data_IF_742700321821
#
_entry.id   IF_742700321821
#
_cell.length_a   1.000
_cell.length_b   1.000
_cell.length_c   1.000
_cell.angle_alpha   90.00
_cell.angle_beta   90.00
_cell.angle_gamma   90.00
#
_symmetry.space_group_name_H-M   'P 1'
#
loop_
_entity.id
_entity.type
_entity.pdbx_description
1 polymer ?
#
# COMPACT_ATOMS: atom_id res chain seq x y z
N UNK A 1 -17.79 5.64 -23.47
CA UNK A 1 -16.26 5.75 -24.53
C UNK A 1 -16.18 6.92 -25.15
N UNK A 2 -14.64 7.45 -25.18
CA UNK A 2 -15.08 9.36 -25.79
C UNK A 2 -13.92 8.70 -27.02
N UNK A 3 -14.00 9.36 -27.97
CA UNK A 3 -12.94 8.96 -28.92
C UNK A 3 -12.16 10.66 -28.48
N UNK A 4 -10.73 10.46 -28.93
CA UNK A 4 -10.04 11.53 -29.32
C UNK A 4 -9.23 11.69 -30.34
N UNK A 5 -8.98 12.62 -30.88
CA UNK A 5 -8.38 12.77 -32.83
C UNK A 5 -6.53 12.74 -32.53
N UNK A 6 -6.00 12.48 -31.23
CA UNK A 6 -4.34 12.15 -31.26
C UNK A 6 -4.12 11.33 -32.65
N UNK A 7 -3.07 11.69 -32.87
CA UNK A 7 -2.03 11.38 -34.21
C UNK A 7 -0.86 10.80 -34.25
N UNK A 8 -0.05 10.44 -35.46
CA UNK A 8 1.36 9.88 -35.13
C UNK A 8 2.18 11.45 -34.33
N UNK A 9 1.61 12.30 -34.81
CA UNK A 9 2.72 13.29 -34.48
C UNK A 9 2.61 13.41 -33.15
N UNK A 10 1.21 13.61 -32.49
CA UNK A 10 1.15 13.61 -31.12
C UNK A 10 1.92 12.75 -30.51
N UNK A 11 2.17 11.84 -30.99
CA UNK A 11 2.60 10.33 -30.28
C UNK A 11 4.52 10.63 -30.31
N UNK A 12 4.61 10.86 -31.21
CA UNK A 12 6.00 12.03 -31.42
C UNK A 12 6.57 13.01 -30.37
N UNK A 13 5.29 13.79 -29.97
CA UNK A 13 6.00 14.93 -29.29
C UNK A 13 5.65 14.10 -28.00
N UNK A 14 4.91 13.08 -27.96
CA UNK A 14 4.72 13.38 -26.41
C UNK A 14 5.90 11.75 -25.97
N UNK A 15 6.78 11.17 -27.05
CA UNK A 15 7.45 10.03 -27.02
C UNK A 15 9.09 11.16 -26.64
N UNK A 16 9.27 11.92 -27.08
CA UNK A 16 10.27 12.90 -27.20
C UNK A 16 10.19 13.68 -25.98
N UNK A 17 8.99 14.32 -25.59
CA UNK A 17 9.07 14.88 -24.01
C UNK A 17 8.93 14.09 -23.19
N UNK A 18 8.64 12.75 -22.77
CA UNK A 18 8.91 11.49 -21.90
C UNK A 18 10.30 11.51 -21.63
N UNK A 19 11.47 10.77 -22.83
CA UNK A 19 12.36 10.66 -23.08
C UNK A 19 13.36 11.87 -22.98
N UNK A 20 13.04 13.59 -22.70
CA UNK A 20 13.85 14.60 -22.51
C UNK A 20 13.59 14.19 -21.22
N UNK A 21 12.65 13.81 -20.06
CA UNK A 21 12.47 13.84 -18.86
C UNK A 21 12.74 12.89 -18.08
N UNK A 22 13.78 11.90 -19.04
CA UNK A 22 14.23 10.59 -18.03
C UNK A 22 13.32 9.74 -17.68
N UNK A 23 12.46 9.24 -18.70
CA UNK A 23 10.98 7.97 -19.04
C UNK A 23 12.27 6.94 -18.61
N UNK A 24 11.64 6.00 -18.35
CA UNK A 24 11.55 4.37 -18.63
C UNK A 24 11.04 3.89 -19.79
N UNK A 25 11.23 2.93 -19.93
CA UNK A 25 10.26 2.07 -20.99
C UNK A 25 8.70 2.26 -20.91
N UNK A 26 8.31 2.14 -19.83
CA UNK A 26 7.07 2.72 -19.82
C UNK A 26 6.02 4.18 -20.18
N UNK A 27 7.24 5.02 -19.57
CA UNK A 27 7.00 6.72 -20.73
C UNK A 27 7.35 6.75 -21.92
N UNK A 28 8.40 5.54 -22.04
CA UNK A 28 8.67 5.98 -23.71
C UNK A 28 7.67 5.36 -24.20
N UNK A 29 6.97 4.63 -23.84
CA UNK A 29 5.25 3.99 -24.46
C UNK A 29 4.50 4.75 -25.10
N UNK A 30 4.21 5.96 -24.84
CA UNK A 30 3.88 7.33 -25.06
C UNK A 30 2.41 6.90 -24.70
N UNK A 31 1.62 6.97 -25.91
CA UNK A 31 -0.26 7.72 -25.46
C UNK A 31 -0.95 6.38 -25.86
N UNK A 32 -1.65 5.67 -25.02
CA UNK A 32 -2.34 4.24 -25.11
C UNK A 32 -3.31 4.44 -25.84
N UNK A 33 -3.65 3.89 -26.95
CA UNK A 33 -4.72 3.63 -27.39
C UNK A 33 -6.27 3.71 -27.20
N UNK A 34 -6.41 2.76 -26.11
CA UNK A 34 -7.26 2.52 -25.05
C UNK A 34 -6.67 2.84 -24.07
N UNK A 35 -7.47 3.79 -22.95
CA UNK A 35 -7.31 4.00 -21.37
C UNK A 35 -8.44 4.70 -20.76
N UNK A 36 -9.21 4.43 -19.81
CA UNK A 36 -9.79 4.97 -19.01
C UNK A 36 -11.25 5.59 -20.01
N UNK A 37 -11.62 4.59 -20.87
CA UNK A 37 -12.81 5.24 -21.56
C UNK A 37 -12.61 6.34 -22.34
N UNK A 38 -11.28 6.46 -22.97
CA UNK A 38 -10.97 7.28 -24.17
C UNK A 38 -10.67 6.14 -25.33
N UNK A 39 -10.41 6.27 -26.22
CA UNK A 39 -10.21 5.81 -26.98
C UNK A 39 -9.31 7.13 -28.27
N UNK A 40 -8.15 6.28 -28.93
CA UNK A 40 -7.35 7.17 -30.18
C UNK A 40 -7.44 6.58 -31.80
N UNK A 41 -8.32 6.57 -32.13
CA UNK A 41 -8.44 5.84 -33.25
C UNK A 41 -8.00 6.35 -34.71
N UNK A 42 -6.90 7.90 -34.27
CA UNK A 42 -6.18 7.95 -35.51
C UNK A 42 -4.71 8.09 -34.95
N UNK A 43 -4.28 7.35 -34.02
CA UNK A 43 -2.93 7.13 -33.07
C UNK A 43 -1.63 6.69 -33.98
N UNK A 44 -2.52 5.93 -35.45
CA UNK A 44 -1.36 5.70 -36.02
C UNK A 44 -1.39 6.04 -37.45
N UNK A 45 -2.49 7.29 -37.79
CA UNK A 45 -2.07 7.59 -38.72
C UNK A 45 -2.04 9.08 -38.95
N UNK A 46 -1.09 9.80 -39.46
CA UNK A 46 -0.65 10.79 -40.51
C UNK A 46 -1.54 12.23 -39.99
N UNK A 47 -0.95 13.45 -39.55
CA UNK A 47 -1.86 14.60 -39.94
C UNK A 47 -1.84 14.81 -41.24
N UNK A 48 -0.85 14.90 -42.04
CA UNK A 48 -1.42 14.38 -43.75
C UNK A 48 -2.28 13.83 -44.68
N UNK A 49 -1.88 12.15 -43.74
CA UNK A 49 -3.45 11.44 -44.26
C UNK A 49 -4.66 11.77 -43.93
N UNK A 50 -4.82 12.44 -42.95
CA UNK A 50 -6.26 12.78 -41.90
C UNK A 50 -6.49 14.17 -42.98
N UNK A 51 -5.84 15.23 -43.45
CA UNK A 51 -5.71 16.44 -44.06
C UNK A 51 -5.69 15.94 -45.50
N UNK A 52 -4.89 15.35 -46.51
CA UNK A 52 -5.87 14.71 -47.56
C UNK A 52 -6.98 14.36 -47.60
N UNK A 53 -7.25 13.55 -46.21
CA UNK A 53 -8.70 12.49 -46.53
C UNK A 53 -10.28 13.55 -46.19
N UNK A 54 -9.46 14.76 -45.72
CA UNK A 54 -10.82 15.78 -45.13
C UNK A 54 -10.60 16.61 -45.96
N UNK A 55 -9.63 17.07 -47.38
CA UNK A 55 -9.65 17.61 -48.60
C UNK A 55 -10.36 16.52 -49.77
N UNK A 56 -10.04 15.50 -49.64
CA UNK A 56 -11.29 14.75 -50.64
C UNK A 56 -12.61 14.80 -50.31
N UNK A 57 -12.66 14.42 -49.00
CA UNK A 57 -14.21 14.12 -48.53
C UNK A 57 -14.86 15.89 -48.68
N UNK A 58 -14.06 16.92 -48.82
CA UNK A 58 -14.78 18.21 -48.58
C UNK A 58 -14.81 18.65 -47.33
N UNK A 59 -14.59 17.67 -46.63
CA UNK A 59 -14.96 18.15 -44.99
C UNK A 59 -14.40 19.33 -44.61
N UNK A 60 -15.18 20.59 -43.89
CA UNK A 60 -14.69 21.45 -43.18
C UNK A 60 -14.32 21.73 -41.60
N UNK A 61 -12.97 21.79 -41.78
CA UNK A 61 -12.56 21.70 -40.29
C UNK A 61 -11.91 23.44 -39.60
N UNK A 62 -11.61 23.77 -38.88
CA UNK A 62 -11.19 24.56 -37.77
C UNK A 62 -9.91 24.40 -37.25
N UNK A 63 -9.15 25.42 -37.88
CA UNK A 63 -7.54 25.39 -37.30
C UNK A 63 -7.92 26.64 -35.61
N UNK A 64 -6.82 25.48 -34.58
CA UNK A 64 -7.10 26.51 -33.59
C UNK A 64 -5.49 27.38 -33.51
N UNK A 65 -5.81 28.56 -33.68
CA UNK A 65 -4.69 29.56 -33.92
C UNK A 65 -3.64 29.31 -32.35
N UNK A 66 -3.93 29.08 -31.39
CA UNK A 66 -3.18 28.76 -30.01
C UNK A 66 -2.77 27.31 -30.45
N UNK A 67 -2.50 26.40 -31.38
CA UNK A 67 -1.19 25.75 -31.94
C UNK A 67 0.35 26.50 -32.09
N UNK A 68 0.44 27.17 -32.73
CA UNK A 68 1.35 28.44 -32.77
C UNK A 68 1.83 28.63 -32.40
N UNK A 69 0.98 28.93 -30.83
CA UNK A 69 2.25 29.53 -29.99
C UNK A 69 3.20 28.56 -28.94
N UNK A 70 4.22 28.98 -29.04
CA UNK A 70 5.61 28.21 -28.55
C UNK A 70 5.28 28.46 -27.06
N UNK A 71 4.52 28.39 -26.15
CA UNK A 71 4.10 29.12 -24.83
C UNK A 71 4.66 28.11 -24.38
N UNK A 72 4.40 27.03 -24.16
CA UNK A 72 4.12 25.68 -23.88
C UNK A 72 5.58 24.47 -24.37
N UNK A 73 6.23 23.85 -23.39
CA UNK A 73 6.93 22.96 -23.76
C UNK A 73 6.59 22.11 -24.98
N UNK A 74 5.30 21.41 -24.68
CA UNK A 74 4.92 20.93 -25.81
C UNK A 74 4.94 21.47 -27.34
N UNK A 75 4.22 22.76 -27.46
CA UNK A 75 4.26 23.15 -28.52
C UNK A 75 5.51 23.69 -28.92
N UNK A 76 6.52 23.83 -28.01
CA UNK A 76 8.40 23.98 -28.13
C UNK A 76 8.61 22.75 -29.22
N UNK A 77 8.77 21.90 -28.51
CA UNK A 77 8.79 20.72 -29.40
C UNK A 77 7.87 20.30 -30.39
N UNK A 78 6.86 20.95 -30.56
CA UNK A 78 6.28 20.48 -32.14
C UNK A 78 6.41 21.67 -33.21
N UNK A 79 7.12 23.10 -32.64
CA UNK A 79 7.21 24.21 -33.74
C UNK A 79 8.58 24.25 -33.74
N UNK A 80 9.35 23.96 -33.22
CA UNK A 80 11.16 23.93 -32.99
C UNK A 80 11.47 22.89 -33.42
N UNK A 81 11.54 22.07 -32.48
CA UNK A 81 12.35 20.84 -32.25
C UNK A 81 12.15 19.51 -33.25
N UNK A 82 10.80 19.22 -33.09
CA UNK A 82 10.85 18.46 -34.35
C UNK A 82 11.26 18.51 -35.93
N UNK A 83 10.28 19.92 -35.87
CA UNK A 83 11.09 19.89 -37.61
C UNK A 83 12.26 19.96 -37.73
N UNK A 84 13.17 20.54 -36.60
CA UNK A 84 14.60 20.64 -36.98
C UNK A 84 15.14 19.03 -37.39
N UNK A 85 14.60 18.06 -36.05
CA UNK A 85 14.61 17.05 -35.92
C UNK A 85 14.66 16.03 -37.44
N UNK A 86 13.03 16.53 -38.37
CA UNK A 86 12.94 16.71 -39.69
C UNK A 86 14.25 16.56 -41.01
N UNK A 87 14.52 17.73 -40.34
CA UNK A 87 15.63 18.08 -41.26
C UNK A 87 17.02 17.39 -41.00
N UNK A 88 17.22 16.92 -40.22
CA UNK A 88 18.61 16.23 -39.56
C UNK A 88 19.03 14.43 -40.19
N UNK A 89 16.92 14.19 -39.49
CA UNK A 89 16.84 12.56 -40.01
C UNK A 89 15.56 12.56 -40.64
N UNK A 90 15.42 12.65 -42.06
CA UNK A 90 13.97 12.48 -42.21
C UNK A 90 13.05 11.42 -41.90
N UNK A 91 11.97 11.54 -41.12
CA UNK A 91 11.19 10.70 -41.22
C UNK A 91 11.79 10.41 -39.50
N UNK A 92 12.35 11.69 -38.57
CA UNK A 92 12.40 11.15 -37.24
C UNK A 92 11.01 11.33 -36.32
N UNK A 93 9.65 12.11 -36.98
CA UNK A 93 8.89 11.54 -36.18
C UNK A 93 8.37 10.26 -36.73
N UNK A 94 8.25 9.53 -36.93
CA UNK A 94 8.13 8.62 -37.52
C UNK A 94 8.61 7.26 -36.88
N UNK A 95 9.82 6.96 -36.64
CA UNK A 95 11.04 6.84 -36.22
C UNK A 95 10.80 6.91 -34.58
N UNK A 96 10.68 7.61 -34.09
CA UNK A 96 9.69 8.09 -32.93
C UNK A 96 8.72 7.20 -32.41
N UNK A 97 7.89 7.73 -33.38
CA UNK A 97 6.52 6.70 -33.37
C UNK A 97 6.62 5.37 -32.98
N UNK A 98 7.49 4.65 -34.24
CA UNK A 98 7.62 3.37 -34.23
C UNK A 98 8.56 2.69 -32.91
N UNK A 99 9.61 2.99 -32.49
CA UNK A 99 10.08 3.23 -31.31
C UNK A 99 8.78 3.04 -29.97
N UNK A 100 8.12 3.87 -29.92
CA UNK A 100 7.00 4.22 -28.75
C UNK A 100 6.35 2.58 -28.99
N UNK A 101 5.98 2.59 -29.93
CA UNK A 101 5.03 1.01 -30.60
C UNK A 101 5.76 -0.10 -29.87
N UNK A 102 7.06 -0.32 -30.75
CA UNK A 102 8.04 -1.20 -30.00
C UNK A 102 8.51 -1.54 -28.39
N UNK A 103 8.47 0.03 -27.51
CA UNK A 103 8.73 0.03 -26.31
C UNK A 103 7.60 -0.74 -25.30
N UNK A 104 6.38 -0.04 -25.65
CA UNK A 104 5.08 -0.38 -25.34
C UNK A 104 4.74 -1.78 -25.55
N UNK A 105 5.11 -2.52 -26.10
CA UNK A 105 4.58 -4.11 -26.71
C UNK A 105 5.72 -4.62 -25.66
N UNK A 106 6.87 -4.27 -25.58
CA UNK A 106 8.48 -5.33 -24.62
C UNK A 106 7.44 -4.46 -23.53
N UNK A 107 6.83 -3.53 -22.80
CA UNK A 107 6.77 -3.47 -21.24
C UNK A 107 5.74 -3.83 -20.85
N UNK A 108 4.41 -3.95 -21.79
CA UNK A 108 3.50 -5.01 -21.79
C UNK A 108 3.36 -6.40 -21.52
N UNK A 109 4.47 -7.06 -22.35
CA UNK A 109 4.78 -8.07 -21.96
C UNK A 109 5.87 -8.42 -20.90
N UNK A 110 6.39 -7.51 -19.86
CA UNK A 110 7.79 -7.31 -18.69
C UNK A 110 6.75 -7.37 -17.54
N UNK A 111 5.30 -6.57 -17.90
CA UNK A 111 4.43 -6.70 -17.29
C UNK A 111 3.83 -7.87 -16.58
N UNK A 112 3.18 -8.19 -17.74
CA UNK A 112 2.83 -9.86 -17.87
C UNK A 112 3.48 -10.98 -16.95
N UNK A 113 4.54 -11.08 -17.23
CA UNK A 113 5.24 -11.27 -16.81
C UNK A 113 5.97 -11.53 -15.17
N UNK A 114 6.23 -10.21 -15.13
CA UNK A 114 5.68 -9.87 -13.16
C UNK A 114 4.77 -10.08 -12.23
N UNK A 115 3.67 -10.68 -13.35
CA UNK A 115 2.06 -10.29 -12.67
C UNK A 115 2.45 -11.62 -11.52
N UNK A 116 3.03 -12.89 -11.92
CA UNK A 116 3.01 -13.74 -11.21
C UNK A 116 3.37 -13.69 -9.74
N UNK A 117 4.56 -12.75 -9.59
CA UNK A 117 5.09 -12.57 -8.43
C UNK A 117 4.19 -11.27 -7.87
N UNK A 118 2.94 -11.07 -7.54
CA UNK A 118 2.26 -10.24 -7.25
C UNK A 118 0.81 -10.85 -7.07
N UNK A 119 0.95 -11.07 -5.25
CA UNK A 119 0.06 -11.41 -4.61
C UNK A 119 -1.13 -10.10 -3.41
N UNK A 120 -2.25 -10.45 -4.48
CA UNK A 120 -3.01 -9.13 -3.08
C UNK A 120 -3.86 -10.24 -2.28
N UNK A 121 -3.69 -10.07 -1.28
CA UNK A 121 -4.35 -10.52 0.32
C UNK A 121 -5.72 -9.48 1.07
N UNK A 122 -6.89 -9.89 1.26
CA UNK A 122 -7.29 -8.58 2.12
C UNK A 122 -7.33 -9.49 3.55
N UNK A 123 -7.19 -8.63 4.12
CA UNK A 123 -6.97 -9.10 5.80
C UNK A 123 -8.11 -8.27 6.71
N UNK A 124 -8.37 -8.17 7.92
CA UNK A 124 -8.58 -7.45 8.81
C UNK A 124 -8.13 -6.24 8.98
N UNK A 125 -7.17 -5.68 8.94
CA UNK A 125 -6.14 -4.68 8.87
C UNK A 125 -6.23 -3.78 7.20
N UNK A 126 -6.69 -4.27 6.28
CA UNK A 126 -7.01 -3.24 5.27
C UNK A 126 -5.98 -4.57 4.30
N UNK A 127 -6.45 -4.09 2.67
CA UNK A 127 -5.41 -4.50 1.79
C UNK A 127 -4.49 -4.10 1.50
N UNK A 128 -3.60 -5.43 1.90
CA UNK A 128 -1.96 -5.86 1.81
C UNK A 128 -1.85 -6.59 0.34
N UNK A 129 -0.60 -5.96 -0.52
CA UNK A 129 -0.21 -6.94 -1.04
C UNK A 129 1.61 -7.38 -1.16
N UNK A 130 1.71 -8.33 -1.85
CA UNK A 130 2.68 -8.78 -1.54
C UNK A 130 3.45 -8.72 -2.85
N UNK A 131 4.72 -8.71 -2.81
CA UNK A 131 5.69 -8.91 -4.05
C UNK A 131 7.13 -9.78 -3.34
N UNK A 132 6.68 -10.57 -4.29
CA UNK A 132 8.25 -11.80 -4.37
C UNK A 132 9.00 -11.19 -4.66
N UNK A 133 9.81 -11.24 -3.68
CA UNK A 133 11.60 -10.54 -4.21
C UNK A 133 12.56 -12.02 -4.44
N UNK A 134 12.11 -13.42 -4.78
CA UNK A 134 12.66 -14.38 -5.07
C UNK A 134 12.05 -15.69 -6.05
N UNK A 135 12.22 -15.69 -6.94
CA UNK A 135 11.92 -16.71 -7.82
C UNK A 135 11.52 -18.27 -7.34
N UNK A 136 10.94 -19.02 -7.83
CA UNK A 136 10.76 -20.70 -7.81
C UNK A 136 12.14 -21.26 -7.31
N UNK A 137 13.26 -21.30 -7.94
CA UNK A 137 14.18 -21.29 -7.74
C UNK A 137 15.26 -21.32 -6.48
N UNK A 138 14.59 -19.88 -5.83
CA UNK A 138 15.53 -19.07 -4.57
C UNK A 138 16.52 -18.11 -5.21
N UNK A 139 16.15 -17.83 -6.90
CA UNK A 139 16.89 -16.86 -7.38
C UNK A 139 16.43 -15.73 -7.24
N UNK A 140 17.22 -14.22 -7.33
CA UNK A 140 16.55 -12.72 -6.96
C UNK A 140 16.09 -12.66 -8.45
N UNK A 141 14.25 -12.77 -8.19
CA UNK A 141 13.75 -12.31 -9.61
C UNK A 141 14.49 -10.69 -10.05
N UNK A 142 14.20 -10.81 -11.72
CA UNK A 142 14.77 -9.99 -12.14
C UNK A 142 14.64 -8.40 -11.63
N UNK A 143 15.68 -7.51 -11.86
CA UNK A 143 15.08 -6.14 -11.35
C UNK A 143 13.89 -5.59 -12.52
N UNK A 144 13.49 -5.34 -13.65
CA UNK A 144 12.91 -5.25 -14.80
C UNK A 144 11.79 -5.91 -14.17
N UNK A 145 11.55 -6.98 -13.68
CA UNK A 145 10.46 -7.71 -13.30
C UNK A 145 9.65 -6.97 -11.87
N UNK A 146 10.73 -7.30 -11.32
CA UNK A 146 10.64 -6.75 -9.96
C UNK A 146 9.82 -5.35 -9.78
N UNK A 147 10.72 -4.58 -10.31
CA UNK A 147 10.49 -3.11 -10.29
C UNK A 147 8.91 -3.13 -10.73
N UNK A 148 8.53 -3.70 -11.79
CA UNK A 148 6.84 -3.28 -12.49
C UNK A 148 6.08 -4.17 -11.53
N UNK A 149 6.63 -5.29 -10.70
CA UNK A 149 5.61 -5.88 -9.52
C UNK A 149 5.47 -4.94 -8.71
N UNK A 150 6.74 -3.94 -8.11
CA UNK A 150 5.84 -3.48 -7.05
C UNK A 150 5.23 -2.04 -7.54
N UNK A 151 5.34 -1.34 -8.98
CA UNK A 151 4.65 -0.68 -9.45
C UNK A 151 3.30 -1.17 -9.43
N UNK A 152 2.63 -2.09 -9.82
CA UNK A 152 1.55 -3.08 -9.72
C UNK A 152 0.89 -2.98 -8.14
N UNK A 153 1.29 -3.55 -7.24
CA UNK A 153 1.33 -3.52 -6.09
C UNK A 153 1.29 -2.38 -5.39
N UNK A 154 1.45 -1.08 -5.54
CA UNK A 154 1.42 0.22 -5.81
C UNK A 154 0.19 0.89 -6.26
N UNK A 155 0.01 0.48 -7.53
CA UNK A 155 -1.74 0.56 -8.27
C UNK A 155 -2.54 0.05 -7.46
N UNK A 156 -2.75 -1.43 -7.14
CA UNK A 156 -3.63 -1.79 -6.27
C UNK A 156 -3.97 -1.52 -4.72
N UNK A 157 -3.14 -0.61 -4.38
CA UNK A 157 -3.29 0.16 -3.36
C UNK A 157 -3.68 1.66 -3.28
N UNK A 158 -4.02 1.82 -4.50
CA UNK A 158 -4.37 3.60 -5.22
C UNK A 158 -3.15 4.08 -5.38
N UNK A 159 -2.05 3.89 -5.46
CA UNK A 159 -1.41 5.10 -5.85
C UNK A 159 -1.09 4.99 -7.46
N UNK A 160 -1.57 5.65 -8.11
CA UNK A 160 -1.75 5.91 -9.30
C UNK A 160 -0.85 6.74 -10.20
N UNK A 161 -0.19 8.04 -9.55
CA UNK A 161 0.73 8.95 -10.53
C UNK A 161 1.19 9.10 -9.54
N UNK A 162 1.55 9.28 -8.40
CA UNK A 162 2.07 9.95 -7.26
C UNK A 162 3.77 9.14 -6.66
N UNK A 163 4.20 8.41 -7.30
CA UNK A 163 5.65 7.85 -7.53
C UNK A 163 5.76 8.32 -8.35
N UNK A 164 7.74 8.19 -7.72
CA UNK A 164 9.07 9.00 -8.76
C UNK A 164 9.76 7.32 -8.91
N UNK A 165 10.23 7.66 -9.75
CA UNK A 165 12.04 6.72 -9.81
C UNK A 165 12.84 6.29 -8.88
N UNK A 166 12.45 7.38 -7.67
CA UNK A 166 13.24 7.30 -6.09
C UNK A 166 12.24 6.22 -5.54
N UNK A 167 11.16 6.25 -5.58
CA UNK A 167 10.05 5.09 -4.99
C UNK A 167 10.64 4.04 -4.96
N UNK A 168 10.59 3.58 -7.11
CA UNK A 168 11.15 2.08 -7.75
C UNK A 168 12.36 1.84 -7.10
N UNK A 169 13.47 2.69 -6.92
CA UNK A 169 15.30 2.34 -6.39
C UNK A 169 14.70 1.96 -5.18
N UNK A 170 13.58 2.38 -4.59
CA UNK A 170 14.04 2.28 -3.28
C UNK A 170 13.53 1.08 -2.53
N UNK A 171 12.55 0.42 -3.42
CA UNK A 171 11.97 -0.70 -2.87
C UNK A 171 12.66 -2.09 -3.95
N UNK A 172 13.64 -1.75 -4.74
CA UNK A 172 14.16 -2.73 -5.36
C UNK A 172 16.04 -2.79 -4.20
N UNK A 173 15.97 -1.76 -3.59
CA UNK A 173 17.00 -1.73 -2.90
C UNK A 173 16.69 -2.29 -1.46
N UNK A 174 15.15 -2.06 -0.97
CA UNK A 174 14.32 -3.04 -0.13
C UNK A 174 14.18 -4.70 0.09
N UNK A 175 14.23 -5.13 -1.32
CA UNK A 175 14.18 -6.37 -1.16
C UNK A 175 15.81 -6.97 -0.71
N UNK A 176 16.79 -6.53 -0.74
CA UNK A 176 18.17 -6.96 -0.39
C UNK A 176 18.54 -6.35 1.17
N UNK A 177 17.55 -6.04 1.68
CA UNK A 177 17.80 -5.29 3.47
C UNK A 177 17.37 -6.26 4.48
N UNK A 178 17.14 -6.16 5.45
CA UNK A 178 17.19 -7.00 6.76
C UNK A 178 15.44 -6.90 6.45
N UNK A 179 14.98 -8.36 7.19
CA UNK A 179 13.62 -8.62 7.76
C UNK A 179 12.93 -7.36 8.18
N UNK A 180 11.92 -6.99 8.08
CA UNK A 180 11.62 -5.86 8.64
C UNK A 180 12.05 -4.30 8.72
N UNK A 181 12.91 -4.16 7.55
CA UNK A 181 13.05 -2.86 6.72
C UNK A 181 11.85 -2.18 6.29
N UNK A 182 11.76 -1.07 6.23
CA UNK A 182 10.55 -0.25 5.09
C UNK A 182 10.95 0.85 4.96
N UNK A 183 9.85 1.29 3.71
CA UNK A 183 10.41 2.04 2.40
C UNK A 183 8.81 2.79 2.90
N UNK A 184 8.61 4.14 3.12
CA UNK A 184 7.73 4.61 2.83
C UNK A 184 7.03 5.45 1.40
N UNK A 185 5.64 5.04 0.84
CA UNK A 185 5.40 5.41 -0.23
C UNK A 185 4.66 6.79 0.61
N UNK A 186 3.55 7.16 -1.34
CA UNK A 186 2.81 8.31 -1.34
C UNK A 186 0.95 7.83 -0.71
N UNK A 187 0.52 8.28 0.06
CA UNK A 187 -0.81 7.94 -0.01
C UNK A 187 -0.95 7.09 1.34
N UNK A 188 0.16 7.34 2.01
CA UNK A 188 0.24 6.44 3.52
C UNK A 188 0.47 4.93 3.27
N UNK A 189 1.24 5.06 2.09
CA UNK A 189 1.34 3.48 1.68
C UNK A 189 2.64 3.44 2.53
N UNK A 190 3.48 1.96 2.75
CA UNK A 190 4.28 1.44 3.68
C UNK A 190 4.27 0.19 2.89
N UNK A 191 6.03 -0.14 2.26
CA UNK A 191 6.74 -1.53 1.98
C UNK A 191 7.40 -1.83 2.96
N UNK A 192 7.47 -2.99 3.43
CA UNK A 192 8.12 -3.86 4.71
C UNK A 192 8.78 -5.06 3.78
N UNK A 193 9.68 -5.49 3.90
CA UNK A 193 10.84 -6.57 3.91
C UNK A 193 10.10 -7.44 5.18
N UNK A 194 9.69 -8.57 4.68
CA UNK A 194 8.82 -10.20 5.12
C UNK A 194 9.57 -11.14 4.62
N UNK A 195 10.61 -11.56 5.34
CA UNK A 195 11.06 -12.71 5.08
C UNK A 195 11.36 -12.74 2.89
N UNK A 196 10.60 -13.85 2.38
CA UNK A 196 11.43 -13.66 1.19
C UNK A 196 10.54 -12.38 -0.16
N UNK A 197 9.55 -12.30 0.88
CA UNK A 197 8.70 -10.95 -0.22
C UNK A 197 8.97 -9.28 0.50
N UNK A 198 8.38 -8.72 -0.31
CA UNK A 198 8.07 -7.51 0.11
C UNK A 198 6.38 -6.56 0.11
N UNK A 199 6.17 -6.49 1.29
CA UNK A 199 4.79 -6.34 1.55
C UNK A 199 4.51 -4.88 1.62
N UNK A 200 3.31 -5.01 0.85
CA UNK A 200 2.90 -3.31 0.60
C UNK A 200 1.62 -3.20 1.40
N UNK A 201 1.15 -2.28 2.07
CA UNK A 201 0.22 -2.11 2.73
C UNK A 201 -0.39 -0.59 3.35
N UNK A 202 -1.32 0.13 2.96
CA UNK A 202 -2.10 0.99 3.41
C UNK A 202 -1.92 0.99 5.17
N UNK A 203 -1.16 2.22 5.43
CA UNK A 203 -1.22 2.90 7.12
C UNK A 203 -2.72 2.91 7.05
N UNK A 204 -3.90 2.29 7.84
CA UNK A 204 -4.94 2.65 8.06
C UNK A 204 -4.39 3.69 8.83
N UNK A 205 -4.68 5.24 8.10
CA UNK A 205 -4.56 6.10 9.08
C UNK A 205 -4.95 6.56 10.97
N UNK A 206 -4.57 6.28 11.96
CA UNK A 206 -4.85 5.72 12.98
C UNK A 206 -6.25 6.73 13.80
N UNK A 207 -7.38 7.17 12.73
CA UNK A 207 -8.61 7.84 13.24
C UNK A 207 -9.13 6.15 14.35
N UNK A 208 -8.85 5.24 13.77
CA UNK A 208 -9.59 4.27 15.01
C UNK A 208 -8.32 3.92 15.91
N UNK A 209 -7.04 4.73 16.17
CA UNK A 209 -5.85 4.24 16.94
C UNK A 209 -6.00 4.77 18.30
N UNK A 210 -7.10 5.96 18.43
CA UNK A 210 -7.17 6.51 19.42
C UNK A 210 -8.24 6.54 20.16
N UNK A 211 -9.07 5.68 19.81
CA UNK A 211 -10.23 4.98 20.09
C UNK A 211 -10.33 4.39 21.79
N UNK A 212 -10.15 5.22 22.43
CA UNK A 212 -10.36 4.55 23.95
C UNK A 212 -11.73 4.07 24.52
N UNK A 213 -12.17 2.82 24.64
CA UNK A 213 -13.54 2.29 24.39
C UNK A 213 -13.28 2.02 26.38
N UNK A 214 -14.77 2.27 26.93
CA UNK A 214 -14.28 2.67 28.30
C UNK A 214 -14.89 0.94 28.57
N UNK A 215 -14.40 0.42 29.82
CA UNK A 215 -14.24 -0.85 30.55
C UNK A 215 -15.63 -1.27 30.88
N UNK A 216 -15.90 -1.90 30.30
CA UNK A 216 -17.67 -3.03 30.57
C UNK A 216 -17.33 -4.36 30.78
N UNK A 217 -18.59 -5.00 30.15
CA UNK A 217 -18.77 -6.02 30.50
C UNK A 217 -19.03 -6.61 29.05
N UNK A 218 -19.02 -8.05 28.30
CA UNK A 218 -19.44 -7.94 26.47
C UNK A 218 -18.51 -8.06 26.04
N UNK A 219 -18.74 -8.24 24.36
CA UNK A 219 -17.53 -7.93 22.94
C UNK A 219 -17.60 -6.83 22.68
N UNK A 220 -16.04 -6.35 23.06
CA UNK A 220 -15.29 -5.15 22.30
C UNK A 220 -14.71 -5.37 21.12
N UNK A 221 -15.01 -4.42 20.54
CA UNK A 221 -13.81 -4.42 18.84
C UNK A 221 -13.08 -3.69 19.12
N UNK A 222 -11.54 -3.64 18.88
CA UNK A 222 -10.24 -2.77 18.89
C UNK A 222 -9.73 -3.12 17.73
N UNK A 223 -10.19 -2.42 16.70
CA UNK A 223 -8.83 -2.48 15.48
C UNK A 223 -8.36 -3.79 14.81
N UNK A 224 -9.78 -4.64 14.46
CA UNK A 224 -9.05 -6.11 13.92
C UNK A 224 -9.32 -6.95 15.22
N UNK A 225 -9.37 -7.12 16.79
CA UNK A 225 -9.30 -7.55 17.65
C UNK A 225 -10.78 -7.81 18.04
N UNK A 226 -11.24 -8.93 18.96
CA UNK A 226 -12.62 -8.86 19.37
C UNK A 226 -11.70 -9.36 20.84
N UNK A 227 -12.64 -8.79 21.93
CA UNK A 227 -12.39 -8.95 23.41
C UNK A 227 -13.63 -9.66 24.43
N UNK A 228 -13.68 -10.51 24.60
CA UNK A 228 -15.14 -10.73 25.73
C UNK A 228 -14.18 -10.78 27.27
N UNK A 229 -14.85 -10.05 27.60
CA UNK A 229 -15.15 -9.88 29.42
C UNK A 229 -16.47 -10.46 29.96
N UNK A 230 -16.52 -10.49 30.91
CA UNK A 230 -17.56 -11.77 31.18
C UNK A 230 -17.70 -12.18 32.62
N UNK A 231 -18.48 -12.05 33.64
CA UNK A 231 -18.37 -13.01 34.91
C UNK A 231 -18.51 -14.14 34.75
N UNK A 232 -18.75 -14.75 33.54
CA UNK A 232 -19.11 -16.14 33.68
C UNK A 232 -17.63 -17.00 33.10
N UNK A 233 -17.12 -17.76 33.77
CA UNK A 233 -15.82 -18.50 33.39
C UNK A 233 -16.03 -19.54 32.66
N UNK A 234 -17.18 -19.93 32.31
CA UNK A 234 -17.58 -21.23 31.40
C UNK A 234 -17.26 -20.68 29.92
N UNK A 235 -18.46 -19.36 29.48
CA UNK A 235 -18.41 -18.73 28.54
C UNK A 235 -16.96 -17.95 28.07
N UNK A 236 -16.42 -17.53 29.06
CA UNK A 236 -14.85 -16.94 28.43
C UNK A 236 -14.12 -18.23 28.23
N UNK A 237 -14.16 -19.54 29.24
CA UNK A 237 -12.97 -20.73 28.92
C UNK A 237 -13.43 -21.08 27.39
N UNK A 238 -14.82 -21.34 26.79
CA UNK A 238 -15.41 -21.78 25.91
C UNK A 238 -14.67 -20.84 24.78
N UNK A 239 -14.59 -19.41 24.57
CA UNK A 239 -14.13 -18.28 23.95
C UNK A 239 -12.60 -18.55 24.00
N UNK A 240 -12.17 -18.89 24.65
CA UNK A 240 -10.66 -18.79 24.60
C UNK A 240 -10.07 -20.00 23.74
N UNK A 241 -10.65 -20.79 24.27
CA UNK A 241 -10.18 -22.68 23.86
C UNK A 241 -10.60 -22.60 22.19
N UNK A 242 -11.88 -21.85 21.75
CA UNK A 242 -12.03 -21.02 19.93
C UNK A 242 -10.87 -20.63 19.68
N UNK A 243 -10.34 -20.12 20.17
CA UNK A 243 -9.42 -18.38 19.38
C UNK A 243 -7.97 -19.10 20.06
N UNK A 244 -8.18 -20.38 20.97
CA UNK A 244 -6.55 -20.90 20.86
C UNK A 244 -5.58 -19.79 21.73
N UNK A 245 -6.41 -19.05 22.94
CA UNK A 245 -5.99 -17.90 23.19
C UNK A 245 -5.79 -17.83 24.48
N UNK A 246 -4.86 -17.65 25.88
CA UNK A 246 -4.41 -17.57 27.13
C UNK A 246 -6.11 -16.66 27.70
N UNK A 247 -6.95 -17.57 28.46
CA UNK A 247 -7.94 -17.15 29.61
C UNK A 247 -7.05 -16.65 30.77
N UNK A 248 -7.71 -15.19 30.85
CA UNK A 248 -7.15 -14.34 31.88
C UNK A 248 -8.32 -13.46 32.42
N UNK A 249 -7.57 -13.74 34.06
CA UNK A 249 -8.65 -13.62 34.91
C UNK A 249 -8.20 -12.83 36.09
N UNK A 250 -8.94 -11.59 36.05
CA UNK A 250 -8.72 -10.34 37.22
C UNK A 250 -9.44 -9.62 38.22
N UNK A 251 -9.13 -8.85 39.09
CA UNK A 251 -10.49 -8.33 40.00
C UNK A 251 -11.21 -7.27 39.06
N UNK A 252 -12.26 -7.74 38.58
CA UNK A 252 -12.94 -7.25 38.25
C UNK A 252 -13.49 -5.75 38.98
N UNK A 253 -13.23 -5.18 40.33
CA UNK A 253 -13.39 -4.10 40.82
C UNK A 253 -12.32 -3.30 40.52
N UNK A 254 -11.11 -3.74 40.51
CA UNK A 254 -9.83 -3.19 39.94
C UNK A 254 -9.76 -2.31 38.25
N UNK A 255 -10.58 -3.38 37.57
CA UNK A 255 -10.63 -2.71 36.38
C UNK A 255 -12.17 -2.00 36.34
N UNK A 256 -12.60 -1.41 36.87
CA UNK A 256 -13.53 -0.03 36.64
C UNK A 256 -12.88 0.82 36.80
N UNK A 257 -13.21 1.85 35.70
CA UNK A 257 -12.65 3.38 35.22
C UNK A 257 -11.28 3.11 33.92
N UNK A 258 -11.42 1.77 33.91
CA UNK A 258 -10.25 1.56 32.85
C UNK A 258 -10.41 1.81 31.42
N UNK A 259 -9.92 2.00 30.58
CA UNK A 259 -10.33 1.42 28.96
C UNK A 259 -9.71 0.99 28.26
N UNK A 260 -10.15 0.18 27.22
CA UNK A 260 -9.48 -0.53 25.94
C UNK A 260 -9.05 0.21 25.09
N UNK A 261 -7.63 0.24 24.94
CA UNK A 261 -7.14 0.86 23.93
C UNK A 261 -5.63 0.31 23.00
N UNK A 262 -5.03 0.72 22.00
CA UNK A 262 -3.78 0.34 21.46
C UNK A 262 -2.96 0.76 22.54
N UNK A 263 -1.75 -0.13 22.10
CA UNK A 263 -0.21 0.41 22.98
C UNK A 263 0.29 2.00 22.23
N UNK A 264 0.56 2.86 23.02
CA UNK A 264 1.08 3.84 23.13
C UNK A 264 2.84 3.86 23.53
N UNK A 265 3.57 5.09 22.66
CA UNK A 265 4.77 5.26 22.88
C UNK A 265 4.98 5.25 24.59
N UNK A 266 5.86 5.12 25.15
CA UNK A 266 6.15 4.91 26.76
C UNK A 266 4.98 4.04 27.71
N UNK A 267 4.44 3.43 27.01
CA UNK A 267 3.71 2.26 28.25
C UNK A 267 4.38 1.73 28.81
N UNK A 268 4.40 1.56 29.67
CA UNK A 268 4.94 0.17 31.28
C UNK A 268 4.16 -0.54 31.41
N UNK A 269 4.15 -1.54 31.96
CA UNK A 269 3.66 -3.05 32.71
C UNK A 269 4.72 -3.53 33.83
N UNK A 270 3.34 -3.54 34.40
CA UNK A 270 3.98 -4.02 35.85
C UNK A 270 4.09 -6.26 36.33
N UNK A 271 5.10 -6.65 35.86
CA UNK A 271 4.19 -7.98 36.27
C UNK A 271 4.33 -8.32 37.86
N UNK A 272 3.81 -9.81 38.22
CA UNK A 272 3.62 -10.21 39.31
C UNK A 272 5.03 -10.50 39.98
N UNK A 273 5.17 -9.96 41.21
CA UNK A 273 6.59 -10.26 42.10
C UNK A 273 7.50 -8.85 41.13
N UNK A 274 7.40 -8.52 40.24
CA UNK A 274 8.21 -7.95 39.73
C UNK A 274 8.51 -6.32 39.42
N UNK A 275 9.10 -5.30 38.64
CA UNK A 275 9.59 -4.12 38.62
C UNK A 275 8.78 -3.33 37.32
N UNK A 276 8.70 -2.49 37.64
CA UNK A 276 7.82 -1.61 36.33
C UNK A 276 8.82 -2.01 35.24
N UNK A 277 8.40 -2.64 34.19
CA UNK A 277 9.21 -2.60 32.59
C UNK A 277 8.48 -1.66 31.42
N UNK A 278 9.21 -1.52 30.61
CA UNK A 278 8.81 -1.07 29.07
C UNK A 278 8.04 -2.11 28.62
N UNK A 279 6.94 -1.80 28.38
CA UNK A 279 5.45 -2.68 27.17
C UNK A 279 6.69 -3.57 26.04
N UNK A 280 7.35 -2.87 25.51
CA UNK A 280 8.50 -2.88 24.18
C UNK A 280 8.89 -4.28 24.61
N UNK A 281 9.79 -3.96 25.46
CA UNK A 281 10.46 -5.12 26.38
C UNK A 281 9.61 -6.60 26.69
N UNK A 282 8.70 -6.09 27.48
CA UNK A 282 7.62 -7.25 28.00
C UNK A 282 7.07 -7.91 27.30
N UNK A 283 6.52 -7.28 26.05
CA UNK A 283 5.88 -8.19 24.68
C UNK A 283 6.76 -8.67 23.86
N UNK A 284 8.41 -8.21 24.07
CA UNK A 284 9.57 -9.15 23.33
C UNK A 284 10.17 -10.20 24.15
N UNK A 285 10.01 -10.46 25.63
CA UNK A 285 10.26 -11.06 26.29
C UNK A 285 9.48 -12.05 26.14
N UNK A 286 8.33 -12.06 25.93
CA UNK A 286 7.21 -12.83 25.82
C UNK A 286 7.19 -13.47 24.47
N UNK A 287 7.97 -13.33 23.46
CA UNK A 287 8.60 -13.59 22.11
C UNK A 287 7.12 -13.50 20.95
N UNK A 288 6.40 -12.54 21.34
CA UNK A 288 5.31 -11.92 20.88
C UNK A 288 5.37 -11.06 19.23
N UNK A 289 4.93 -11.70 17.90
CA UNK A 289 5.42 -11.11 16.87
C UNK A 289 5.62 -9.95 16.60
N UNK A 290 6.46 -8.90 16.14
CA UNK A 290 6.61 -7.47 15.95
C UNK A 290 4.88 -6.99 15.15
N UNK A 291 3.93 -7.55 14.00
CA UNK A 291 2.88 -7.28 13.47
C UNK A 291 2.14 -7.36 15.21
N UNK A 292 1.97 -8.26 15.31
CA UNK A 292 0.87 -8.89 16.61
C UNK A 292 1.10 -7.93 17.46
N UNK A 293 2.61 -7.07 18.15
CA UNK A 293 2.20 -5.87 19.18
C UNK A 293 1.59 -5.24 18.98
N UNK A 294 1.53 -4.46 17.74
CA UNK A 294 0.73 -3.04 17.31
C UNK A 294 -0.70 -3.31 17.38
N UNK A 295 -1.23 -4.74 17.21
CA UNK A 295 -2.47 -5.26 17.21
C UNK A 295 -3.34 -5.75 18.63
N UNK A 296 -2.79 -5.81 19.29
CA UNK A 296 -2.67 -6.30 20.44
C UNK A 296 -3.50 -5.51 21.40
N UNK A 297 -4.91 -5.90 21.77
CA UNK A 297 -5.82 -5.05 22.75
C UNK A 297 -5.03 -4.62 24.48
N UNK A 298 -5.28 -3.66 24.46
CA UNK A 298 -5.10 -3.54 25.96
C UNK A 298 -5.69 -2.75 27.16
N UNK A 299 -6.01 -3.24 28.28
CA UNK A 299 -6.90 -2.64 29.37
C UNK A 299 -5.79 -1.57 30.40
N UNK A 300 -6.05 -0.35 30.07
CA UNK A 300 -4.96 0.34 31.25
C UNK A 300 -6.08 1.59 31.85
N UNK A 301 -5.42 1.78 32.63
CA UNK A 301 -6.19 3.07 33.64
C UNK A 301 -5.96 4.63 32.41
N UNK A 302 -7.38 4.83 32.52
CA UNK A 302 -7.77 6.25 32.32
C UNK A 302 -6.69 7.47 32.38
N UNK A 303 -6.36 7.71 33.96
CA UNK A 303 -5.88 8.56 34.04
C UNK A 303 -4.32 8.61 33.72
N UNK A 304 -3.64 7.76 34.56
CA UNK A 304 -2.57 7.27 34.83
C UNK A 304 -1.92 6.41 33.41
N UNK A 305 -2.46 5.79 32.70
CA UNK A 305 -1.75 5.30 31.58
C UNK A 305 -1.37 3.48 31.52
N UNK A 306 -1.29 3.59 32.94
CA UNK A 306 -0.99 2.12 33.30
C UNK A 306 -1.84 1.04 32.89
N UNK A 307 -0.62 0.11 32.45
CA UNK A 307 -1.57 -0.78 32.04
C UNK A 307 -1.74 -1.88 33.05
N UNK A 308 -3.33 -2.33 32.63
CA UNK A 308 -3.84 -3.34 33.94
C UNK A 308 -3.46 -4.97 33.13
N UNK A 309 -3.96 -4.93 31.93
CA UNK A 309 -3.88 -6.18 31.05
C UNK A 309 -3.73 -5.70 29.49
N UNK A 310 -2.49 -6.81 29.31
CA UNK A 310 -2.25 -7.67 27.84
C UNK A 310 -3.42 -8.86 27.46
N UNK A 311 -4.46 -8.42 26.45
CA UNK A 311 -4.98 -9.27 26.35
C UNK A 311 -4.81 -10.36 25.91
N UNK A 312 -5.02 -11.75 25.79
CA UNK A 312 -5.04 -12.90 25.57
C UNK A 312 -2.89 -13.31 26.12
N UNK A 313 -2.79 -12.26 26.82
CA UNK A 313 -1.02 -12.86 27.28
C UNK A 313 -0.78 -12.71 28.63
N UNK A 314 -1.46 -11.59 29.59
CA UNK A 314 -1.01 -11.60 30.73
C UNK A 314 -1.81 -10.72 31.62
N UNK A 315 -1.73 -10.27 33.09
CA UNK A 315 -2.43 -9.06 33.72
C UNK A 315 -1.70 -8.62 34.60
N UNK A 316 -1.26 -7.41 35.03
CA UNK A 316 -0.70 -6.19 35.82
C UNK A 316 -0.21 -6.98 37.47
N UNK A 317 -0.32 -7.15 38.20
CA UNK A 317 -0.23 -7.20 39.52
C UNK A 317 -0.92 -6.47 40.51
N UNK A 318 -1.34 -5.47 39.45
CA UNK A 318 -2.34 -4.77 40.39
C UNK A 318 -3.92 -4.73 40.41
N UNK A 319 -4.28 -5.93 39.66
CA UNK A 319 -5.30 -6.70 39.38
C UNK A 319 -5.58 -7.87 39.32
N UNK A 320 -4.68 -8.16 40.23
CA UNK A 320 -4.30 -10.16 40.64
C UNK A 320 -5.74 -9.91 41.32
N UNK A 321 -6.13 -11.47 41.68
CA UNK A 321 -7.34 -12.61 42.10
C UNK A 321 -6.76 -12.03 43.65
N UNK A 322 -7.29 -11.92 45.01
CA UNK A 322 -6.56 -11.42 45.81
C UNK A 322 -7.90 -12.38 46.93
N UNK A 323 -7.81 -12.35 48.13
CA UNK A 323 -9.18 -13.22 48.98
C UNK A 323 -10.26 -12.01 48.89
N UNK A 324 -10.02 -10.68 49.03
CA UNK A 324 -10.75 -9.63 49.14
C UNK A 324 -11.72 -9.35 47.97
N UNK A 325 -10.73 -10.21 46.84
CA UNK A 325 -11.72 -9.90 45.78
C UNK A 325 -12.91 -10.51 45.19
N UNK A 326 -14.42 -9.66 45.18
CA UNK A 326 -15.86 -9.91 45.28
C UNK A 326 -16.28 -10.25 43.83
N UNK A 327 -15.38 -9.81 42.90
CA UNK A 327 -15.61 -9.91 41.75
C UNK A 327 -14.85 -10.56 40.38
N UNK A 328 -14.74 -11.46 39.64
CA UNK A 328 -13.93 -12.11 38.59
C UNK A 328 -14.64 -11.67 37.49
N UNK A 329 -13.23 -10.94 36.62
CA UNK A 329 -13.43 -10.39 35.57
C UNK A 329 -12.99 -11.72 34.67
N UNK A 330 -13.63 -12.10 33.81
CA UNK A 330 -12.53 -13.41 32.66
C UNK A 330 -12.64 -12.67 31.56
N UNK A 331 -11.54 -12.86 30.75
CA UNK A 331 -11.18 -12.03 29.71
C UNK A 331 -10.05 -12.73 28.35
N UNK A 332 -11.50 -12.94 27.41
CA UNK A 332 -10.61 -13.74 26.04
C UNK A 332 -10.92 -12.80 24.95
N UNK A 333 -9.53 -13.19 24.03
CA UNK A 333 -9.05 -12.82 23.24
C UNK A 333 -10.12 -13.68 22.06
N UNK A 334 -10.22 -13.01 21.34
CA UNK A 334 -11.50 -13.94 20.56
C UNK A 334 -10.34 -13.75 18.90
N UNK A 335 -10.39 -14.36 18.41
CA UNK A 335 -9.54 -15.00 17.18
C UNK A 335 -10.57 -14.71 16.09
N UNK A 336 -10.98 -14.05 14.83
CA UNK A 336 -11.67 -13.62 13.96
C UNK A 336 -11.45 -14.81 12.47
N UNK A 337 -10.58 -15.55 12.57
CA UNK A 337 -9.59 -16.67 11.58
C UNK A 337 -10.10 -18.30 11.76
N UNK A 338 -11.15 -18.30 12.02
CA UNK A 338 -11.28 -19.65 12.58
C UNK A 338 -13.23 -19.90 11.76
#
# INVERSE_FOLDING_TARGET
MIATAHHAQDEAETVLFHLLRGASLTGAGGIREERNGFVRPFLHVTKAEILAYAEENKLEYRVDETNFIADTTRNKLRLEILPRLEEIVPGAAKNLTNFSFAARRDDEFLYELSAKYVTAKKSDGGEKVCVRAFDENGGLVAEPLFARACVTAMKLLGIGKDYTRAHVDALSALRMKQTGSAADLPCGVKARRVYGDVVFSAEVNGAAESAEIPFGYGVFRLGGAKILITESEAEAAAAAAQSGTKLLRADGAALCGSVFRRKKAGDTFRKFGGGKKSLKKVLTDWKIDAEKRAAIPLIAKKESGEILAVAGVEIAESVKITPQTKKIAYIALLDENR
#
